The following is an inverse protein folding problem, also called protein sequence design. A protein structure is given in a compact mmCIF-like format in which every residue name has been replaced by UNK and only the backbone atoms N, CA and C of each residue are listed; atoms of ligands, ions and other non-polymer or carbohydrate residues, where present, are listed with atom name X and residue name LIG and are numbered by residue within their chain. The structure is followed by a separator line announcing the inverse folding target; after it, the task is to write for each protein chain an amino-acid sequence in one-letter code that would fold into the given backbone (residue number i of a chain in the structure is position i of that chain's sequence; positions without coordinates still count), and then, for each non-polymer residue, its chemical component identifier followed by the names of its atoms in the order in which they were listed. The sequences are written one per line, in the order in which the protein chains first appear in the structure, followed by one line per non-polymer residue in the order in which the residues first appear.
data_IF_229123584471
#
_entry.id   IF_229123584471
#
_cell.length_a   1.000
_cell.length_b   1.000
_cell.length_c   1.000
_cell.angle_alpha   90.00
_cell.angle_beta   90.00
_cell.angle_gamma   90.00
#
_symmetry.space_group_name_H-M   'P 1'
#
loop_
_entity.id
_entity.type
_entity.pdbx_description
1 polymer ?
#
# COMPACT_ATOMS: atom_id res chain seq x y z
N UNK A 1 -20.03 -1.94 -25.09
CA UNK A 1 -18.79 -1.56 -25.33
C UNK A 1 -18.19 -0.37 -24.43
N UNK A 2 -17.29 -0.70 -23.71
CA UNK A 2 -16.56 0.05 -23.20
C UNK A 2 -15.58 0.78 -23.99
N UNK A 3 -15.51 2.20 -24.03
CA UNK A 3 -14.53 2.94 -24.95
C UNK A 3 -13.16 2.31 -24.32
N UNK A 4 -12.04 1.84 -25.13
CA UNK A 4 -10.83 1.62 -24.30
C UNK A 4 -10.26 3.15 -24.88
N UNK A 5 -10.82 3.82 -25.15
CA UNK A 5 -9.78 5.42 -25.13
C UNK A 5 -9.42 6.05 -24.33
N UNK A 6 -10.28 6.04 -23.12
CA UNK A 6 -9.66 6.50 -21.13
C UNK A 6 -8.10 6.03 -21.29
N UNK A 7 -6.80 6.74 -21.35
CA UNK A 7 -5.86 6.57 -20.71
C UNK A 7 -6.28 6.53 -19.27
N UNK A 8 -5.14 5.50 -18.76
CA UNK A 8 -4.90 5.45 -17.49
C UNK A 8 -4.36 6.79 -16.64
N UNK A 9 -4.96 6.69 -15.27
CA UNK A 9 -4.80 8.01 -14.80
C UNK A 9 -2.80 7.93 -14.72
N UNK A 10 -2.13 8.86 -14.66
CA UNK A 10 -0.68 9.65 -14.81
C UNK A 10 -0.56 10.98 -13.68
N UNK A 11 0.66 11.12 -13.21
CA UNK A 11 1.15 11.37 -12.59
C UNK A 11 2.61 12.18 -13.54
N UNK A 12 2.78 12.95 -13.88
CA UNK A 12 4.13 13.64 -14.78
C UNK A 12 4.94 13.15 -13.50
N UNK A 13 6.70 13.82 -13.48
CA UNK A 13 7.21 13.72 -12.71
C UNK A 13 7.74 14.87 -12.10
N UNK A 14 7.19 16.23 -12.84
CA UNK A 14 6.60 17.36 -12.23
C UNK A 14 5.52 17.87 -10.81
N UNK A 15 4.51 16.70 -11.16
CA UNK A 15 3.75 16.48 -10.28
C UNK A 15 4.12 15.33 -8.81
N UNK A 16 5.11 14.61 -9.58
CA UNK A 16 5.67 13.73 -8.41
C UNK A 16 6.26 14.09 -7.43
N UNK A 17 7.41 15.23 -7.59
CA UNK A 17 8.03 16.19 -7.14
C UNK A 17 7.59 17.10 -6.10
N UNK A 18 6.41 17.68 -6.55
CA UNK A 18 5.62 18.62 -6.36
C UNK A 18 4.71 17.83 -5.03
N UNK A 19 4.08 17.00 -5.31
CA UNK A 19 3.20 15.77 -4.71
C UNK A 19 3.88 15.27 -3.58
N UNK A 20 5.26 14.94 -3.71
CA UNK A 20 6.25 14.32 -2.58
C UNK A 20 6.40 15.58 -1.29
N UNK A 21 6.14 16.95 -1.95
CA UNK A 21 6.35 17.83 -0.41
C UNK A 21 4.79 18.47 0.05
N UNK A 22 3.80 17.75 -0.06
CA UNK A 22 2.66 17.72 0.33
C UNK A 22 2.58 16.57 1.44
N UNK A 23 1.52 17.38 2.44
CA UNK A 23 1.32 15.97 3.27
C UNK A 23 -0.28 15.51 2.29
N UNK A 24 -0.57 13.92 3.08
CA UNK A 24 -1.33 13.15 2.18
C UNK A 24 -2.59 14.00 2.03
N UNK A 25 -2.85 14.65 3.22
CA UNK A 25 -4.96 15.65 2.84
C UNK A 25 -4.40 16.63 2.31
N UNK A 26 -3.64 17.28 2.00
CA UNK A 26 -3.17 18.27 0.91
C UNK A 26 -3.40 17.34 -0.51
N UNK A 27 -2.83 16.75 -0.64
CA UNK A 27 -2.08 15.59 -1.89
C UNK A 27 -4.24 15.16 -1.99
N UNK A 28 -5.08 14.63 -1.10
CA UNK A 28 -6.82 14.67 -1.13
C UNK A 28 -7.41 16.05 -1.91
N UNK A 29 -6.38 16.93 -1.54
CA UNK A 29 -7.36 18.57 -1.53
C UNK A 29 -7.06 18.75 -3.11
N UNK A 30 -5.80 18.42 -3.51
CA UNK A 30 -5.38 18.94 -4.88
C UNK A 30 -6.13 17.66 -5.83
N UNK A 31 -6.22 16.93 -5.46
CA UNK A 31 -6.86 15.51 -6.60
C UNK A 31 -8.31 16.54 -6.85
N UNK A 32 -8.83 16.15 -5.53
CA UNK A 32 -10.43 16.85 -6.14
C UNK A 32 -10.66 18.07 -6.49
N UNK A 33 -9.70 18.75 -6.01
CA UNK A 33 -9.67 20.31 -7.12
C UNK A 33 -9.40 19.98 -8.10
N UNK A 34 -8.48 19.37 -9.15
CA UNK A 34 -7.84 18.96 -10.11
C UNK A 34 -9.18 17.99 -10.85
N UNK A 35 -9.79 17.51 -10.23
CA UNK A 35 -10.88 16.67 -10.68
C UNK A 35 -12.19 17.44 -11.02
N UNK A 36 -12.16 18.74 -9.91
CA UNK A 36 -13.65 18.94 -10.08
C UNK A 36 -13.90 20.64 -11.15
N UNK A 37 -12.54 20.77 -12.02
CA UNK A 37 -12.31 21.37 -12.71
C UNK A 37 -13.11 21.04 -14.19
N UNK A 38 -13.48 19.37 -13.97
CA UNK A 38 -13.83 18.38 -15.50
C UNK A 38 -14.88 17.28 -15.16
N UNK A 39 -14.91 17.65 -13.99
CA UNK A 39 -16.37 16.42 -13.38
C UNK A 39 -17.12 17.49 -12.78
N UNK A 40 -18.42 17.41 -13.28
CA UNK A 40 -19.74 18.11 -13.13
C UNK A 40 -20.45 17.27 -11.72
N UNK A 41 -19.89 16.10 -12.05
CA UNK A 41 -20.87 14.97 -11.25
C UNK A 41 -20.02 15.13 -9.86
N UNK A 42 -19.03 15.24 -9.56
CA UNK A 42 -17.79 14.81 -8.73
C UNK A 42 -18.43 15.67 -7.67
N UNK A 43 -18.44 14.48 -6.30
CA UNK A 43 -18.99 14.81 -4.34
C UNK A 43 -17.86 14.50 -3.87
N UNK A 44 -17.91 15.28 -2.93
CA UNK A 44 -16.99 14.92 -1.56
C UNK A 44 -18.23 14.46 -0.42
N UNK A 45 -18.38 13.38 0.00
CA UNK A 45 -19.49 13.36 1.35
C UNK A 45 -18.14 13.41 2.16
N UNK A 46 -18.56 14.05 3.93
CA UNK A 46 -17.76 13.98 4.37
C UNK A 46 -18.40 14.07 6.33
N UNK A 47 -17.54 13.49 7.12
CA UNK A 47 -18.43 12.95 8.74
C UNK A 47 -17.34 14.23 9.45
N UNK A 48 -17.58 15.34 9.40
CA UNK A 48 -16.90 16.61 10.02
C UNK A 48 -15.73 16.70 10.38
N UNK A 49 -14.74 16.01 8.68
CA UNK A 49 -13.23 16.12 8.77
C UNK A 49 -12.94 16.94 7.87
N UNK A 50 -13.82 17.34 6.66
CA UNK A 50 -13.47 18.54 5.43
C UNK A 50 -12.67 19.09 5.59
N UNK A 51 -12.34 19.88 7.01
CA UNK A 51 -11.63 20.95 7.09
C UNK A 51 -10.26 20.62 7.21
N UNK A 52 -10.16 19.72 7.06
CA UNK A 52 -8.28 19.00 7.03
C UNK A 52 -8.23 18.31 5.93
N UNK A 53 -8.81 18.63 5.07
CA UNK A 53 -8.57 17.71 3.62
C UNK A 53 -7.85 18.79 2.54
N UNK A 54 -8.09 20.10 2.49
CA UNK A 54 -7.62 20.62 2.02
C UNK A 54 -8.78 21.13 0.73
N UNK A 55 -9.73 21.27 1.23
CA UNK A 55 -10.89 21.16 0.28
C UNK A 55 -11.54 22.52 -0.42
N UNK A 56 -10.57 23.59 -0.05
CA UNK A 56 -11.24 24.87 -0.59
C UNK A 56 -11.71 25.14 -2.18
N UNK A 57 -10.42 24.86 -2.19
CA UNK A 57 -10.49 24.66 -4.19
C UNK A 57 -11.81 23.67 -4.95
N UNK A 58 -12.00 22.87 -4.23
CA UNK A 58 -12.73 21.51 -4.62
C UNK A 58 -14.64 22.76 -4.40
N UNK A 59 -14.43 23.07 -3.17
CA UNK A 59 -15.88 24.14 -2.32
C UNK A 59 -16.05 25.19 -3.41
N UNK A 60 -14.98 25.82 -3.97
CA UNK A 60 -15.10 27.01 -4.71
C UNK A 60 -15.65 26.23 -6.09
N UNK A 61 -15.37 25.80 -6.86
CA UNK A 61 -15.61 24.95 -8.43
C UNK A 61 -16.62 24.46 -8.07
N UNK A 62 -17.27 23.26 -6.87
CA UNK A 62 -18.56 22.31 -6.63
C UNK A 62 -18.82 22.71 -5.54
N UNK A 63 -19.49 23.86 -5.18
CA UNK A 63 -19.92 24.25 -3.53
C UNK A 63 -21.59 22.78 -3.33
N UNK A 64 -21.98 22.38 -4.67
CA UNK A 64 -23.12 21.51 -4.25
C UNK A 64 -22.99 20.28 -4.26
N UNK A 65 -21.36 20.14 -4.92
CA UNK A 65 -20.52 18.84 -4.62
C UNK A 65 -20.49 18.33 -3.21
N UNK A 66 -20.01 18.89 -2.24
CA UNK A 66 -19.95 18.80 -0.81
C UNK A 66 -20.96 18.61 -0.06
N UNK A 67 -21.08 17.63 0.95
CA UNK A 67 -21.90 17.11 1.68
C UNK A 67 -21.68 17.04 3.07
N UNK A 68 -21.86 17.49 4.15
CA UNK A 68 -21.50 17.46 5.58
C UNK A 68 -22.63 16.87 6.14
N UNK A 69 -22.53 15.57 6.65
CA UNK A 69 -22.85 14.61 7.08
C UNK A 69 -22.73 14.62 8.95
N UNK A 70 -22.19 15.43 9.28
CA UNK A 70 -21.95 15.78 10.40
C UNK A 70 -20.87 14.34 11.19
N UNK A 71 -21.05 14.26 12.68
CA UNK A 71 -20.19 13.56 13.35
C UNK A 71 -21.28 12.11 13.40
N UNK A 72 -21.25 11.30 11.73
CA UNK A 72 -22.16 10.24 12.01
C UNK A 72 -21.68 9.76 10.46
N UNK A 73 -20.47 8.45 10.76
CA UNK A 73 -20.11 7.89 9.79
C UNK A 73 -21.03 6.85 8.74
N UNK A 74 -21.89 6.18 9.72
CA UNK A 74 -22.51 5.23 9.53
C UNK A 74 -23.96 6.14 8.68
N UNK A 75 -24.52 7.44 8.67
CA UNK A 75 -24.99 7.95 8.05
C UNK A 75 -24.05 8.75 6.92
N UNK A 76 -22.91 8.65 7.24
CA UNK A 76 -22.02 9.22 5.65
C UNK A 76 -21.89 8.13 4.45
N UNK A 77 -21.96 7.03 4.94
CA UNK A 77 -22.34 5.58 4.03
C UNK A 77 -23.37 5.90 3.43
N UNK A 78 -24.07 5.76 4.16
CA UNK A 78 -25.57 5.81 3.65
C UNK A 78 -26.33 6.86 2.10
N UNK A 79 -25.83 8.26 3.03
CA UNK A 79 -25.76 9.06 2.14
C UNK A 79 -24.91 9.11 0.57
N UNK A 80 -23.87 8.91 1.05
CA UNK A 80 -22.65 8.83 0.06
C UNK A 80 -22.93 7.89 -1.36
N UNK A 81 -23.87 6.29 -0.40
CA UNK A 81 -24.05 5.48 -1.25
C UNK A 81 -25.04 6.16 -1.93
N UNK A 82 -26.60 6.68 -1.44
CA UNK A 82 -27.25 7.79 -2.19
C UNK A 82 -27.25 8.29 -3.55
N UNK A 83 -26.11 8.97 -3.31
CA UNK A 83 -25.58 10.04 -4.18
C UNK A 83 -24.94 8.97 -5.57
N UNK A 84 -24.16 8.11 -5.43
CA UNK A 84 -23.76 6.82 -6.07
C UNK A 84 -24.75 6.63 -6.86
N UNK A 85 -25.59 5.98 -6.19
CA UNK A 85 -26.92 5.28 -7.37
C UNK A 85 -27.68 6.26 -7.99
N UNK A 86 -27.34 7.38 -7.72
CA UNK A 86 -27.83 8.58 -8.85
C UNK A 86 -27.13 8.97 -9.79
N UNK A 87 -25.91 8.70 -9.88
CA UNK A 87 -25.05 8.77 -11.03
C UNK A 87 -23.42 9.42 -10.31
N UNK A 88 -23.42 9.95 -9.19
CA UNK A 88 -22.51 11.33 -9.16
C UNK A 88 -21.05 9.96 -8.36
N UNK A 89 -19.87 10.91 -9.17
CA UNK A 89 -18.84 10.18 -8.65
C UNK A 89 -18.23 10.93 -7.31
N UNK A 90 -18.70 9.97 -5.96
CA UNK A 90 -18.79 9.90 -4.59
C UNK A 90 -17.20 9.82 -4.21
N UNK A 91 -16.87 10.73 -3.43
CA UNK A 91 -15.65 10.34 -2.30
C UNK A 91 -16.10 10.49 -1.08
N UNK A 92 -15.71 9.75 -0.31
CA UNK A 92 -16.22 9.93 1.34
C UNK A 92 -15.18 9.41 2.09
N UNK A 93 -14.29 10.79 2.27
CA UNK A 93 -12.96 10.56 3.12
C UNK A 93 -13.58 10.84 4.83
N UNK A 94 -13.03 9.81 5.43
CA UNK A 94 -13.32 9.75 6.97
C UNK A 94 -11.93 9.19 7.70
N UNK A 95 -11.72 9.62 9.09
CA UNK A 95 -11.14 8.70 9.69
C UNK A 95 -10.97 7.15 9.12
N UNK A 96 -9.77 6.11 9.05
CA UNK A 96 -9.94 5.33 8.67
C UNK A 96 -10.84 4.23 9.54
N UNK A 97 -10.36 4.37 10.76
CA UNK A 97 -10.81 3.42 11.88
C UNK A 97 -12.15 3.54 12.21
N UNK A 98 -12.79 4.75 11.76
CA UNK A 98 -14.28 5.14 11.90
C UNK A 98 -15.01 4.80 11.14
N UNK A 99 -14.61 5.27 9.46
CA UNK A 99 -14.97 4.73 8.53
C UNK A 99 -15.09 3.58 8.21
N UNK A 100 -14.03 2.44 8.65
CA UNK A 100 -14.33 0.97 8.64
C UNK A 100 -14.89 0.27 9.37
N UNK A 101 -13.86 0.64 10.66
CA UNK A 101 -14.87 -0.74 11.71
C UNK A 101 -15.74 -0.02 11.91
N UNK A 102 -16.07 0.97 12.40
CA UNK A 102 -17.56 1.56 13.20
C UNK A 102 -19.09 1.68 12.02
N UNK A 103 -18.42 1.55 10.71
CA UNK A 103 -19.76 1.38 9.35
C UNK A 103 -19.84 0.06 8.65
N UNK A 104 -19.12 -1.25 9.53
CA UNK A 104 -18.52 -2.52 8.81
C UNK A 104 -19.85 -2.98 8.15
N UNK A 105 -20.98 -2.89 8.83
CA UNK A 105 -22.54 -3.57 8.30
C UNK A 105 -22.62 -2.48 6.98
N UNK A 106 -22.84 -1.22 7.15
CA UNK A 106 -23.16 -0.19 5.88
C UNK A 106 -22.37 -1.06 5.15
N UNK A 107 -21.43 -0.31 4.81
CA UNK A 107 -20.15 -0.99 4.44
C UNK A 107 -20.63 -2.14 3.10
N UNK A 108 -21.11 -3.54 3.94
CA UNK A 108 -21.27 -4.58 3.78
C UNK A 108 -22.30 -5.00 2.48
N UNK A 109 -23.56 -3.78 2.80
CA UNK A 109 -24.79 -4.11 2.72
C UNK A 109 -24.95 -2.51 1.13
N UNK A 110 -23.98 -1.62 1.69
CA UNK A 110 -24.47 -0.70 0.49
C UNK A 110 -23.46 -0.91 -0.85
N UNK A 111 -21.89 -0.68 -0.42
CA UNK A 111 -21.07 -1.25 -1.44
C UNK A 111 -20.81 -2.35 -1.97
N UNK A 112 -21.06 -3.65 -1.06
CA UNK A 112 -20.49 -4.92 -1.17
C UNK A 112 -22.14 -5.29 -1.81
N UNK A 113 -23.02 -5.72 -1.29
CA UNK A 113 -24.61 -5.82 -1.61
C UNK A 113 -25.05 -5.21 -2.61
N UNK A 114 -24.85 -4.57 -2.44
CA UNK A 114 -25.66 -2.90 -3.49
C UNK A 114 -25.07 -2.76 -4.97
N UNK A 115 -23.74 -3.04 -4.34
CA UNK A 115 -22.58 -2.30 -4.96
C UNK A 115 -22.28 -1.07 -5.51
N UNK A 116 -22.98 -0.18 -4.49
CA UNK A 116 -22.95 1.08 -4.71
C UNK A 116 -21.42 1.84 -5.08
N UNK A 117 -21.00 2.56 -6.68
CA UNK A 117 -19.65 3.20 -6.54
C UNK A 117 -19.22 4.05 -5.56
N UNK A 118 -19.24 4.04 -4.46
CA UNK A 118 -18.34 5.17 -3.78
C UNK A 118 -16.64 4.39 -3.21
N UNK A 119 -15.91 5.37 -3.70
CA UNK A 119 -14.65 5.85 -3.39
C UNK A 119 -14.71 5.75 -1.48
N UNK A 120 -14.28 4.82 -0.67
CA UNK A 120 -14.38 5.16 0.38
C UNK A 120 -12.66 5.60 0.84
N UNK A 121 -12.22 6.78 1.67
CA UNK A 121 -10.99 7.10 1.98
C UNK A 121 -10.88 7.11 3.49
N UNK A 122 -9.97 6.23 3.68
CA UNK A 122 -9.28 6.04 5.25
C UNK A 122 -8.22 7.22 5.40
N UNK A 123 -8.71 7.94 6.04
CA UNK A 123 -7.85 9.06 6.48
C UNK A 123 -6.66 9.02 7.85
N UNK A 124 -5.87 8.96 7.67
CA UNK A 124 -4.59 8.57 8.95
C UNK A 124 -4.93 7.25 9.41
N UNK A 125 -4.35 6.41 8.21
CA UNK A 125 -4.75 5.03 8.69
C UNK A 125 -3.50 4.34 9.17
N UNK A 126 -3.55 3.23 9.63
CA UNK A 126 -2.40 2.34 10.54
C UNK A 126 -2.19 3.08 11.66
N UNK A 127 -0.87 3.76 12.16
CA UNK A 127 -0.73 4.56 13.59
C UNK A 127 -0.01 5.62 13.29
N UNK A 128 -0.89 6.51 12.29
CA UNK A 128 -0.61 7.95 11.78
C UNK A 128 -1.05 9.07 13.37
N UNK A 129 -2.29 8.37 13.45
CA UNK A 129 -2.91 9.06 14.58
C UNK A 129 -2.68 9.04 16.37
N UNK A 130 -1.45 7.94 16.44
CA UNK A 130 -0.82 7.37 17.92
C UNK A 130 -0.95 7.96 18.81
N UNK A 131 -0.22 9.70 18.29
CA UNK A 131 -0.62 10.36 19.59
C UNK A 131 -1.77 10.59 20.09
N UNK A 132 -2.95 10.27 19.48
CA UNK A 132 -4.66 10.09 19.88
C UNK A 132 -4.80 9.10 20.58
N UNK A 133 -3.52 7.91 20.39
CA UNK A 133 -4.20 6.86 21.33
C UNK A 133 -4.66 5.41 20.01
N UNK A 134 -4.89 4.54 20.64
CA UNK A 134 -5.46 2.99 20.04
C UNK A 134 -6.76 3.73 19.31
N UNK A 135 -7.63 4.15 19.97
CA UNK A 135 -8.89 4.40 19.26
C UNK A 135 -8.85 5.04 18.28
N UNK A 136 -7.73 5.63 18.01
CA UNK A 136 -7.59 6.41 16.58
C UNK A 136 -6.65 5.85 15.37
N UNK A 137 -5.68 4.32 16.15
CA UNK A 137 -4.98 3.79 15.21
C UNK A 137 -5.94 2.56 14.76
N UNK A 138 -5.71 2.90 13.13
CA UNK A 138 -7.02 2.17 12.37
C UNK A 138 -5.85 0.75 11.85
N UNK A 139 -5.05 0.10 12.56
CA UNK A 139 -4.84 -1.38 12.46
C UNK A 139 -5.30 -2.28 11.68
N UNK A 140 -6.78 -2.34 11.64
CA UNK A 140 -7.80 -3.51 11.33
C UNK A 140 -8.46 -3.49 10.04
N UNK A 141 -8.09 -2.12 9.25
CA UNK A 141 -9.30 -1.49 8.03
C UNK A 141 -9.09 -2.36 7.00
N UNK A 142 -7.75 -2.82 6.51
CA UNK A 142 -7.01 -3.92 5.63
C UNK A 142 -8.31 -5.36 6.00
N UNK A 143 -7.84 -5.75 7.17
CA UNK A 143 -8.36 -6.84 7.03
C UNK A 143 -10.04 -6.76 7.77
N UNK A 144 -10.79 -6.39 7.45
CA UNK A 144 -12.38 -6.04 7.49
C UNK A 144 -12.92 -5.66 6.44
N UNK A 145 -12.53 -4.75 5.54
CA UNK A 145 -12.47 -4.36 3.97
C UNK A 145 -12.15 -5.34 3.28
N UNK A 146 -11.28 -5.87 3.25
CA UNK A 146 -10.76 -7.07 1.69
C UNK A 146 -11.83 -8.02 1.97
N UNK A 147 -12.64 -8.28 3.47
CA UNK A 147 -13.49 -9.68 3.42
C UNK A 147 -14.78 -9.10 3.09
N UNK A 148 -14.87 -8.07 2.25
CA UNK A 148 -16.15 -7.53 2.05
C UNK A 148 -16.21 -8.17 0.35
N UNK A 149 -17.29 -8.68 -0.10
CA UNK A 149 -17.20 -9.43 -1.52
C UNK A 149 -17.84 -8.03 -2.70
N UNK A 150 -16.55 -7.51 -4.05
CA UNK A 150 -16.89 -6.54 -4.80
C UNK A 150 -16.11 -5.33 -4.38
N UNK A 151 -16.02 -5.02 -3.25
CA UNK A 151 -14.84 -3.92 -2.79
C UNK A 151 -13.48 -4.12 -3.12
N UNK A 152 -12.59 -3.47 -3.68
CA UNK A 152 -11.19 -3.37 -4.10
C UNK A 152 -11.03 -2.37 -2.74
N UNK A 153 -9.63 -2.73 -2.71
CA UNK A 153 -8.66 -2.25 -1.59
C UNK A 153 -7.23 -1.91 -2.32
N UNK A 154 -7.05 -0.67 -1.45
CA UNK A 154 -6.01 0.06 -1.84
C UNK A 154 -5.11 0.66 -0.90
N UNK A 155 -3.83 0.20 -1.00
CA UNK A 155 -2.62 1.47 0.01
C UNK A 155 -1.50 1.71 -0.84
N UNK A 156 -2.06 2.73 -1.29
CA UNK A 156 -0.91 3.29 -2.48
C UNK A 156 0.47 3.89 -1.42
N UNK A 157 1.89 3.10 -1.91
CA UNK A 157 3.05 3.47 -1.11
C UNK A 157 3.88 5.21 -0.82
N UNK A 158 3.05 5.99 -1.82
CA UNK A 158 3.60 7.12 -1.66
C UNK A 158 2.25 7.98 -2.64
N UNK A 159 2.55 9.43 -2.39
CA UNK A 159 2.09 10.65 -2.79
C UNK A 159 1.22 10.30 -4.20
N UNK A 160 2.34 10.25 -4.98
CA UNK A 160 1.77 10.26 -6.65
C UNK A 160 1.42 9.02 -6.89
N UNK A 161 1.21 8.13 -6.77
CA UNK A 161 0.61 6.68 -6.66
C UNK A 161 -1.05 6.62 -5.98
N UNK A 162 -1.08 7.41 -4.89
CA UNK A 162 -2.52 7.89 -4.41
C UNK A 162 -2.98 8.87 -5.35
N UNK A 163 -2.58 9.81 -5.88
CA UNK A 163 -3.17 10.54 -6.59
C UNK A 163 -3.25 10.21 -8.05
N UNK A 164 -2.62 8.99 -8.50
CA UNK A 164 -2.88 8.63 -9.51
C UNK A 164 -4.48 7.24 -9.15
N UNK A 165 -4.41 6.47 -7.76
CA UNK A 165 -5.30 6.19 -7.84
C UNK A 165 -6.81 6.67 -7.41
N UNK A 166 -6.46 7.60 -6.79
CA UNK A 166 -7.78 8.62 -6.75
C UNK A 166 -8.61 9.06 -7.93
N UNK A 167 -7.45 9.44 -8.98
CA UNK A 167 -8.17 9.92 -10.57
C UNK A 167 -8.32 8.92 -11.23
N UNK A 168 -7.83 7.67 -10.70
CA UNK A 168 -8.78 6.18 -11.52
C UNK A 168 -10.00 6.09 -11.05
N UNK A 169 -9.80 5.87 -9.84
CA UNK A 169 -11.26 5.86 -9.13
C UNK A 169 -12.51 6.52 -9.25
N UNK A 170 -12.15 7.77 -9.85
CA UNK A 170 -12.95 9.08 -10.26
C UNK A 170 -13.12 8.64 -11.88
N UNK A 171 -12.38 8.39 -13.01
CA UNK A 171 -12.62 7.79 -14.19
C UNK A 171 -13.09 6.80 -14.43
N UNK A 172 -13.51 5.90 -13.24
CA UNK A 172 -13.60 4.80 -13.35
C UNK A 172 -14.70 3.92 -12.06
N UNK A 173 -15.42 4.32 -11.70
CA UNK A 173 -16.47 4.34 -10.56
C UNK A 173 -16.28 3.19 -10.18
N UNK A 174 -16.22 2.44 -9.08
CA UNK A 174 -16.46 1.09 -8.19
C UNK A 174 -16.50 1.21 -7.03
N UNK A 175 -16.91 0.12 -5.88
CA UNK A 175 -16.96 0.20 -4.76
C UNK A 175 -15.55 0.27 -4.32
N UNK A 176 -14.93 1.18 -3.78
CA UNK A 176 -13.21 1.13 -3.11
C UNK A 176 -13.08 1.84 -1.73
N UNK A 177 -12.42 0.86 -1.11
CA UNK A 177 -11.55 1.49 0.10
C UNK A 177 -10.15 2.13 -0.07
N UNK A 178 -9.60 2.87 -0.30
CA UNK A 178 -8.47 4.06 -0.46
C UNK A 178 -7.42 3.95 1.35
N UNK A 179 -6.82 3.57 1.58
CA UNK A 179 -5.94 3.85 2.83
C UNK A 179 -5.32 4.60 2.70
N UNK A 180 -4.98 5.69 2.93
CA UNK A 180 -4.52 7.43 3.18
C UNK A 180 -3.67 7.07 4.69
N UNK A 181 -2.43 7.43 4.14
CA UNK A 181 -1.50 7.12 5.60
C UNK A 181 -0.20 8.57 5.09
N UNK A 182 0.32 9.02 5.96
CA UNK A 182 1.22 10.07 6.01
C UNK A 182 2.56 9.47 4.70
N UNK A 183 2.89 9.87 3.97
CA UNK A 183 3.74 9.85 2.74
C UNK A 183 4.37 10.95 3.06
N UNK A 184 5.13 12.07 3.92
CA UNK A 184 5.51 13.28 3.71
C UNK A 184 6.90 13.00 3.44
N UNK A 185 7.04 13.96 2.40
CA UNK A 185 8.67 13.76 1.94
C UNK A 185 8.98 12.57 1.25
N UNK A 186 8.31 11.37 0.84
CA UNK A 186 8.32 10.71 0.28
C UNK A 186 8.31 10.46 -1.52
N UNK A 187 9.01 10.20 -1.90
CA UNK A 187 8.99 10.49 -3.57
C UNK A 187 9.41 8.83 -4.00
N UNK A 188 9.03 8.06 -4.02
CA UNK A 188 9.71 6.52 -4.54
C UNK A 188 8.94 6.23 -5.81
N UNK A 189 8.29 7.15 -6.97
CA UNK A 189 8.26 7.63 -8.21
C UNK A 189 8.83 9.65 -8.64
N UNK A 190 10.02 9.69 -8.97
CA UNK A 190 10.56 10.33 -9.30
C UNK A 190 10.51 10.73 -10.51
N UNK A 191 10.09 9.45 -11.28
CA UNK A 191 10.06 9.56 -13.04
C UNK A 191 8.30 10.07 -13.35
N UNK A 192 7.52 10.09 -12.27
CA UNK A 192 6.43 10.20 -12.62
C UNK A 192 5.35 8.72 -12.22
N UNK A 193 4.04 8.48 -12.28
CA UNK A 193 3.15 7.31 -11.99
C UNK A 193 2.13 7.24 -13.36
N UNK A 194 2.13 6.04 -13.82
CA UNK A 194 0.55 5.83 -14.48
C UNK A 194 -0.02 4.83 -13.64
N UNK A 195 -1.19 4.81 -13.13
CA UNK A 195 -1.93 4.40 -12.53
C UNK A 195 -1.43 2.72 -13.19
N UNK A 196 -0.98 1.45 -12.22
CA UNK A 196 -1.72 0.15 -12.78
C UNK A 196 -1.93 -0.65 -11.82
N UNK A 197 -3.29 -1.32 -12.77
CA UNK A 197 -4.42 -2.28 -11.58
C UNK A 197 -3.76 -2.96 -11.30
N UNK A 198 -2.52 -3.89 -11.55
CA UNK A 198 -1.90 -4.88 -10.99
C UNK A 198 -1.31 -4.71 -9.42
N UNK A 199 -0.93 -3.31 -9.19
CA UNK A 199 -0.82 -2.68 -7.95
C UNK A 199 0.43 -3.42 -7.63
N UNK A 200 1.56 -3.92 -8.24
CA UNK A 200 2.43 -4.67 -8.06
C UNK A 200 3.95 -3.92 -8.76
N UNK A 201 5.01 -3.32 -8.35
CA UNK A 201 6.01 -2.55 -8.71
C UNK A 201 7.45 -3.05 -7.80
N UNK A 202 8.42 -2.93 -8.27
CA UNK A 202 9.65 -3.45 -8.23
C UNK A 202 10.37 -2.58 -7.92
N UNK A 203 10.57 -1.82 -6.24
CA UNK A 203 11.28 -0.36 -6.13
C UNK A 203 12.50 -0.66 -5.65
N UNK A 204 13.37 -1.55 -5.56
CA UNK A 204 14.49 -2.09 -4.98
C UNK A 204 14.96 -3.20 -5.62
N UNK A 205 16.27 -3.23 -6.33
CA UNK A 205 17.36 -4.70 -6.55
C UNK A 205 18.38 -4.52 -5.96
N UNK A 206 18.81 -5.27 -5.22
CA UNK A 206 20.28 -5.45 -5.02
C UNK A 206 20.91 -5.90 -5.99
N UNK A 207 22.10 -5.11 -6.50
CA UNK A 207 22.95 -5.79 -7.51
C UNK A 207 24.17 -7.14 -6.72
N UNK A 208 23.05 -8.38 -7.24
CA UNK A 208 23.68 -9.26 -6.43
C UNK A 208 24.60 -9.70 -7.37
N UNK A 209 25.73 -10.16 -7.19
CA UNK A 209 26.89 -10.86 -7.65
C UNK A 209 26.24 -11.80 -8.22
N UNK A 210 25.92 -11.61 -9.97
CA UNK A 210 25.68 -12.81 -10.42
C UNK A 210 26.78 -13.28 -11.22
N UNK A 211 27.78 -14.10 -10.32
CA UNK A 211 28.71 -14.91 -11.15
C UNK A 211 28.27 -16.05 -11.92
N UNK A 212 27.61 -15.21 -13.26
CA UNK A 212 27.63 -16.81 -14.61
C UNK A 212 28.89 -17.08 -14.60
N UNK A 213 28.90 -18.53 -13.71
CA UNK A 213 30.11 -19.24 -14.16
C UNK A 213 29.83 -19.89 -15.21
N UNK A 214 30.20 -19.96 -16.46
CA UNK A 214 30.27 -20.80 -17.12
C UNK A 214 30.27 -22.02 -17.26
N UNK A 215 29.89 -23.23 -17.56
CA UNK A 215 30.27 -24.26 -17.31
C UNK A 215 31.09 -25.01 -18.38
N UNK A 216 32.36 -24.54 -18.17
CA UNK A 216 33.18 -25.02 -18.98
C UNK A 216 34.43 -25.53 -18.14
N UNK A 217 34.22 -26.90 -18.21
CA UNK A 217 35.30 -28.12 -18.47
C UNK A 217 36.12 -27.86 -17.03
N UNK A 218 36.45 -28.75 -16.02
CA UNK A 218 37.40 -29.38 -15.15
C UNK A 218 36.73 -31.16 -14.99
N UNK A 219 37.18 -31.79 -16.11
CA UNK A 219 37.53 -33.26 -15.32
C UNK A 219 37.74 -33.46 -13.97
N UNK A 220 37.73 -34.60 -13.28
CA UNK A 220 37.95 -34.79 -12.09
C UNK A 220 37.46 -35.03 -10.82
N UNK A 221 37.25 -36.59 -10.58
CA UNK A 221 36.51 -36.86 -9.66
C UNK A 221 36.05 -36.35 -8.79
N UNK A 222 34.96 -35.96 -8.09
CA UNK A 222 34.82 -35.63 -7.09
C UNK A 222 33.33 -36.39 -6.51
N UNK A 223 33.51 -37.17 -5.41
CA UNK A 223 32.31 -37.60 -4.74
C UNK A 223 30.74 -37.76 -4.82
N UNK A 224 30.08 -37.92 -4.60
CA UNK A 224 28.66 -37.65 -5.07
C UNK A 224 28.06 -37.02 -3.61
N UNK A 225 28.54 -36.81 -2.71
CA UNK A 225 27.64 -36.20 -0.99
C UNK A 225 27.94 -35.08 -0.66
N UNK A 226 28.82 -34.18 -1.79
CA UNK A 226 29.36 -32.80 -1.27
C UNK A 226 28.80 -31.84 -2.19
N UNK A 227 28.05 -31.48 -3.16
CA UNK A 227 26.92 -30.87 -4.26
C UNK A 227 25.81 -30.28 -3.60
N UNK A 228 26.18 -30.14 -2.23
CA UNK A 228 24.90 -29.24 -2.07
C UNK A 228 25.05 -27.88 -3.11
N UNK A 229 24.57 -27.59 -4.33
CA UNK A 229 24.42 -26.46 -5.21
C UNK A 229 23.96 -24.98 -4.60
N UNK A 230 24.48 -24.49 -3.69
CA UNK A 230 23.92 -23.07 -2.99
C UNK A 230 23.88 -22.37 -4.12
N UNK A 231 22.36 -22.00 -4.67
CA UNK A 231 21.76 -21.46 -5.84
C UNK A 231 22.22 -20.10 -4.29
N UNK A 232 22.37 -18.35 -4.95
CA UNK A 232 22.58 -17.38 -3.89
C UNK A 232 20.85 -17.28 -3.86
N UNK A 233 20.50 -17.41 -2.21
CA UNK A 233 19.28 -17.15 -1.72
C UNK A 233 18.75 -16.19 -2.26
N UNK A 234 17.22 -16.18 -2.57
CA UNK A 234 16.75 -14.97 -2.93
C UNK A 234 15.70 -14.59 -2.08
N UNK A 235 15.65 -13.02 -1.57
CA UNK A 235 14.75 -12.70 -0.55
C UNK A 235 13.76 -11.82 -0.83
N UNK A 236 12.87 -12.07 -0.98
CA UNK A 236 11.83 -10.71 -1.83
C UNK A 236 11.18 -10.46 -0.31
N UNK A 237 10.97 -8.95 -0.37
CA UNK A 237 9.80 -8.12 0.38
C UNK A 237 9.02 -7.44 -0.30
N UNK A 238 8.07 -7.90 0.35
CA UNK A 238 6.17 -7.30 0.13
C UNK A 238 5.97 -6.55 0.73
N UNK A 239 5.75 -5.00 0.64
CA UNK A 239 5.58 -3.83 1.15
C UNK A 239 4.23 -3.30 0.88
N UNK A 240 3.39 -2.70 1.76
CA UNK A 240 1.95 -2.04 1.47
C UNK A 240 1.80 -0.24 2.67
N UNK A 241 1.47 0.58 1.58
CA UNK A 241 1.25 1.33 2.07
C UNK A 241 2.51 2.38 2.28
N UNK A 242 2.61 3.59 3.23
CA UNK A 242 3.64 4.49 3.59
C UNK A 242 4.41 3.48 4.03
N UNK A 243 4.73 2.53 5.00
CA UNK A 243 5.89 2.19 5.50
C UNK A 243 6.94 1.43 4.43
N UNK A 244 6.39 1.62 2.50
CA UNK A 244 7.35 0.87 1.92
C UNK A 244 8.65 2.19 1.94
N UNK A 245 8.32 3.22 1.98
CA UNK A 245 9.99 3.95 2.35
C UNK A 245 10.77 3.45 2.90
N UNK A 246 10.80 3.41 4.39
CA UNK A 246 11.61 2.64 5.37
C UNK A 246 11.89 1.37 4.90
N UNK A 247 11.02 0.44 4.37
CA UNK A 247 11.77 -0.72 3.91
C UNK A 247 13.18 -0.15 2.75
N UNK A 248 12.58 -0.23 1.89
CA UNK A 248 13.28 0.50 0.45
C UNK A 248 14.66 1.01 1.06
N UNK A 249 14.46 2.24 2.38
CA UNK A 249 15.74 2.73 2.87
C UNK A 249 16.62 1.79 3.85
N UNK A 250 15.93 0.58 4.55
CA UNK A 250 16.37 -0.80 5.05
C UNK A 250 17.05 -0.96 4.30
N UNK A 251 16.22 -1.67 3.12
CA UNK A 251 17.18 -2.22 1.61
C UNK A 251 18.70 -2.04 1.03
N UNK A 252 18.22 -0.48 0.82
CA UNK A 252 19.20 0.23 0.62
C UNK A 252 20.74 0.13 1.61
N UNK A 253 20.58 0.47 2.65
CA UNK A 253 21.56 0.36 3.92
C UNK A 253 22.22 -0.89 3.91
N UNK A 254 21.57 -2.08 3.77
CA UNK A 254 21.86 -3.92 3.87
C UNK A 254 22.60 -3.96 2.54
N UNK A 255 22.26 -3.43 1.29
CA UNK A 255 23.28 -3.67 0.37
C UNK A 255 24.80 -3.10 0.15
N UNK A 256 24.33 -1.68 0.83
CA UNK A 256 25.83 -0.79 1.08
C UNK A 256 26.74 -1.69 2.08
N UNK A 257 26.35 -1.98 3.16
CA UNK A 257 26.39 -2.62 4.28
C UNK A 257 27.49 -3.64 3.26
N UNK A 258 26.85 -5.04 2.86
CA UNK A 258 26.89 -6.31 1.97
C UNK A 258 28.36 -5.93 1.32
N UNK A 259 28.23 -4.70 -0.02
CA UNK A 259 29.28 -4.34 -0.59
C UNK A 259 30.35 -3.51 -0.12
N UNK A 260 30.18 -2.62 1.21
CA UNK A 260 31.86 -2.61 2.05
C UNK A 260 32.24 -3.71 2.76
N UNK A 261 31.56 -4.86 2.97
CA UNK A 261 32.21 -6.60 3.98
C UNK A 261 32.99 -7.24 2.62
N UNK A 262 32.61 -6.92 1.28
CA UNK A 262 32.56 -8.01 0.51
C UNK A 262 34.11 -8.10 -0.25
N UNK A 263 34.75 -6.81 -0.04
CA UNK A 263 36.09 -7.30 -0.02
C UNK A 263 37.46 -7.58 1.16
N UNK A 264 36.47 -8.39 1.97
CA UNK A 264 37.22 -8.95 2.66
C UNK A 264 36.50 -10.21 3.24
N UNK A 265 35.21 -10.85 3.13
CA UNK A 265 34.91 -11.99 3.32
C UNK A 265 34.40 -12.81 2.24
N UNK A 266 33.98 -14.40 1.73
CA UNK A 266 32.95 -14.85 1.19
C UNK A 266 32.12 -14.01 1.25
N UNK A 267 31.78 -13.66 -0.08
CA UNK A 267 30.46 -12.99 -0.19
C UNK A 267 28.70 -13.77 0.27
N UNK A 268 28.13 -13.01 1.42
CA UNK A 268 26.81 -13.50 1.56
C UNK A 268 26.09 -13.16 0.02
N UNK A 269 25.63 -14.44 -0.73
CA UNK A 269 25.24 -14.64 -2.15
C UNK A 269 23.85 -14.69 -1.74
N UNK A 270 23.42 -13.57 -1.45
CA UNK A 270 21.86 -13.49 -1.38
C UNK A 270 21.36 -12.34 -2.17
N UNK A 271 20.74 -12.28 -3.07
CA UNK A 271 19.78 -11.37 -3.69
C UNK A 271 18.29 -10.74 -3.27
N UNK A 272 18.35 -9.91 -2.72
CA UNK A 272 17.26 -8.68 -2.16
C UNK A 272 16.60 -7.94 -3.11
N UNK A 273 14.98 -8.29 -3.18
CA UNK A 273 14.25 -7.36 -3.93
C UNK A 273 13.14 -6.81 -2.79
N UNK A 274 12.67 -5.52 -3.59
CA UNK A 274 11.68 -4.78 -2.83
C UNK A 274 10.42 -4.39 -3.54
N UNK A 275 9.35 -5.28 -3.65
CA UNK A 275 8.49 -4.97 -3.92
C UNK A 275 7.41 -3.85 -3.35
N UNK A 276 6.78 -2.66 -3.90
CA UNK A 276 5.56 -1.73 -3.69
C UNK A 276 4.39 -2.53 -3.98
N UNK A 277 3.28 -2.94 -3.16
CA UNK A 277 2.06 -3.65 -3.34
C UNK A 277 0.94 -2.85 -2.90
N UNK A 278 0.03 -1.83 -3.40
CA UNK A 278 -0.63 -1.04 -3.48
C UNK A 278 -1.92 -1.48 -3.56
N UNK A 279 -2.32 -2.59 -4.69
CA UNK A 279 -3.61 -3.39 -4.59
C UNK A 279 -3.44 -4.30 -3.72
N UNK A 280 -4.52 -3.79 -2.50
CA UNK A 280 -4.28 -5.26 -1.74
C UNK A 280 -5.74 -6.48 -1.72
N UNK A 281 -6.59 -5.73 -2.62
CA UNK A 281 -7.89 -6.47 -3.21
C UNK A 281 -8.71 -5.85 -4.45
N UNK A 282 -8.56 -6.70 -5.29
CA UNK A 282 -7.46 -8.05 -5.92
C UNK A 282 -6.26 -8.08 -5.58
N UNK A 283 -5.32 -8.93 -5.08
CA UNK A 283 -4.06 -8.99 -5.50
C UNK A 283 -3.96 -9.66 -6.78
N UNK A 284 -2.86 -9.13 -7.08
CA UNK A 284 -2.20 -9.41 -8.44
C UNK A 284 -1.86 -11.40 -8.66
N UNK A 285 -2.06 -11.83 -9.73
CA UNK A 285 -1.53 -12.75 -10.26
C UNK A 285 -0.15 -12.85 -10.06
N UNK A 286 0.68 -12.04 -10.64
CA UNK A 286 1.96 -11.98 -10.59
C UNK A 286 2.60 -12.06 -9.46
N UNK A 287 2.22 -11.86 -8.28
CA UNK A 287 2.67 -12.21 -7.08
C UNK A 287 3.07 -13.46 -6.42
N UNK A 288 2.16 -14.46 -7.23
CA UNK A 288 2.17 -15.66 -6.89
C UNK A 288 3.76 -16.37 -7.49
N UNK A 289 3.72 -16.04 -9.01
CA UNK A 289 5.09 -16.46 -9.69
C UNK A 289 6.51 -15.49 -9.01
N UNK A 290 5.94 -14.78 -8.55
CA UNK A 290 7.26 -13.30 -7.94
C UNK A 290 7.70 -14.27 -6.70
N UNK A 291 6.70 -14.88 -6.03
CA UNK A 291 6.67 -15.65 -4.46
C UNK A 291 7.55 -17.29 -4.86
N UNK A 292 7.07 -17.83 -5.62
CA UNK A 292 7.90 -19.16 -6.21
C UNK A 292 8.77 -19.16 -6.56
N UNK A 293 9.85 -17.77 -7.37
CA UNK A 293 10.83 -17.51 -7.32
C UNK A 293 11.96 -17.21 -6.07
N UNK A 294 10.95 -16.90 -5.09
CA UNK A 294 11.90 -16.91 -3.86
C UNK A 294 11.73 -17.84 -2.72
N UNK A 295 13.26 -17.93 -2.11
CA UNK A 295 13.68 -18.59 -0.87
C UNK A 295 12.93 -17.59 0.33
N UNK A 296 12.66 -17.67 0.80
CA UNK A 296 12.64 -16.22 1.87
C UNK A 296 11.49 -15.20 1.27
N UNK A 297 10.16 -15.03 1.78
CA UNK A 297 9.14 -13.91 1.07
C UNK A 297 8.96 -12.92 3.03
N UNK A 298 9.37 -11.55 2.45
CA UNK A 298 8.88 -10.84 4.20
C UNK A 298 8.10 -10.06 3.34
N UNK A 299 6.67 -10.19 4.20
CA UNK A 299 5.38 -9.13 3.93
C UNK A 299 5.49 -8.21 5.54
N UNK A 300 5.63 -7.01 4.75
CA UNK A 300 5.91 -5.46 5.75
C UNK A 300 4.68 -4.57 5.53
N UNK A 301 3.70 -4.36 6.25
CA UNK A 301 2.37 -3.56 6.40
C UNK A 301 2.70 -3.37 7.94
N UNK A 302 1.66 -1.13 8.11
CA UNK A 302 1.47 -0.94 9.17
C UNK A 302 -0.03 -0.68 9.36
N UNK A 303 -0.04 -2.45 9.53
CA UNK A 303 -1.56 -2.78 10.32
C UNK A 303 -1.23 -4.42 11.44
N UNK A 304 -2.25 -4.99 11.66
CA UNK A 304 -2.51 -6.28 12.66
C UNK A 304 -1.57 -6.89 11.61
N UNK A 305 -0.51 -7.77 12.03
CA UNK A 305 -0.32 -9.02 11.24
C UNK A 305 -1.29 -10.28 11.27
N UNK A 306 -2.72 -9.89 11.71
CA UNK A 306 -4.14 -10.86 11.62
C UNK A 306 -4.74 -10.18 10.77
N UNK A 307 -5.65 -10.86 9.79
CA UNK A 307 -6.10 -10.36 8.36
C UNK A 307 -5.50 -9.59 7.25
N UNK A 308 -4.31 -8.83 7.79
CA UNK A 308 -4.41 -7.56 7.07
C UNK A 308 -3.25 -8.43 5.65
N UNK A 309 -2.45 -7.50 4.45
CA UNK A 309 -1.63 -8.11 3.89
C UNK A 309 -0.91 -9.54 3.37
N UNK A 310 -0.42 -8.97 4.61
CA UNK A 310 0.66 -10.51 4.85
C UNK A 310 -0.11 -11.71 4.68
N UNK A 311 -1.23 -11.79 5.24
CA UNK A 311 -2.03 -12.80 5.25
C UNK A 311 -3.09 -13.00 4.11
N UNK A 312 -3.30 -11.76 3.77
CA UNK A 312 -3.33 -11.86 1.61
C UNK A 312 -2.63 -13.13 0.77
N UNK A 313 -1.55 -12.27 0.89
CA UNK A 313 -0.24 -13.00 0.60
C UNK A 313 0.43 -14.39 0.44
N UNK A 314 -0.06 -14.87 2.23
CA UNK A 314 0.12 -16.42 2.24
C UNK A 314 -0.99 -17.21 1.91
N UNK A 315 -2.71 -16.57 1.44
CA UNK A 315 -4.20 -17.08 1.27
C UNK A 315 -3.39 -17.40 -0.13
N UNK A 316 -2.70 -16.75 -0.88
CA UNK A 316 -2.61 -16.54 -2.29
C UNK A 316 -1.58 -17.27 -2.71
N UNK A 317 -0.46 -17.48 -1.86
CA UNK A 317 0.70 -18.20 -2.13
C UNK A 317 0.75 -19.81 -1.69
N UNK A 318 0.04 -20.07 -0.98
CA UNK A 318 -0.63 -21.25 -0.38
C UNK A 318 -0.90 -22.09 -1.00
N UNK A 319 -1.97 -21.71 -1.98
CA UNK A 319 -2.43 -22.60 -3.01
C UNK A 319 -1.35 -23.46 -4.34
N UNK A 320 -0.63 -22.80 -4.52
CA UNK A 320 0.59 -23.26 -5.14
C UNK A 320 1.28 -24.69 -3.79
N UNK A 321 1.79 -25.39 -5.39
CA UNK A 321 2.51 -26.50 -4.86
C UNK A 321 4.48 -26.47 -4.39
N UNK A 322 5.03 -24.80 -4.44
CA UNK A 322 6.02 -24.36 -4.22
C UNK A 322 5.49 -23.44 -3.07
N UNK A 323 5.38 -23.60 -1.69
CA UNK A 323 5.37 -22.00 -0.74
C UNK A 323 6.61 -21.98 0.17
N UNK A 324 7.12 -20.78 -0.25
CA UNK A 324 8.51 -20.88 0.45
C UNK A 324 8.01 -20.11 1.67
N UNK A 325 9.32 -20.16 2.52
CA UNK A 325 8.72 -19.63 4.08
C UNK A 325 8.00 -18.01 3.86
N UNK A 326 6.92 -17.70 4.52
CA UNK A 326 6.57 -16.21 4.38
C UNK A 326 7.00 -15.59 6.12
N UNK A 327 7.40 -14.71 6.01
CA UNK A 327 7.73 -13.76 7.57
C UNK A 327 6.91 -12.65 7.23
N UNK A 328 6.10 -12.60 7.91
CA UNK A 328 5.09 -11.45 7.96
C UNK A 328 5.50 -10.39 9.70
N UNK A 329 5.89 -9.29 8.81
CA UNK A 329 6.10 -7.98 10.34
C UNK A 329 4.87 -7.12 9.67
N UNK A 330 4.38 -7.07 10.81
CA UNK A 330 3.32 -5.41 11.20
C UNK A 330 2.88 -5.55 12.88
N UNK A 331 1.99 -4.92 12.64
CA UNK A 331 1.62 -4.47 14.35
C UNK A 331 0.92 -5.83 15.45
N UNK A 332 1.41 -6.09 16.39
CA UNK A 332 1.05 -6.82 17.23
C UNK A 332 0.24 -7.05 17.52
N UNK A 333 -0.40 -8.03 18.16
CA UNK A 333 -1.54 -8.58 18.41
C UNK A 333 -2.01 -7.58 20.08
N UNK A 334 -1.60 -6.53 19.95
CA UNK A 334 -1.93 -5.66 21.11
C UNK A 334 -2.01 -4.14 21.15
N UNK A 335 -2.90 -3.83 21.99
CA UNK A 335 -3.16 -2.34 21.86
C UNK A 335 -1.68 -1.54 22.66
N UNK A 336 -1.37 -0.83 21.54
CA UNK A 336 0.25 0.26 21.78
C UNK A 336 -0.46 1.22 22.95
N UNK A 337 0.27 1.83 23.79
CA UNK A 337 0.12 3.22 24.53
C UNK A 337 0.20 4.32 23.40
N UNK A 338 -0.18 5.31 23.53
CA UNK A 338 -0.67 6.79 22.53
C UNK A 338 1.41 7.62 22.72
N UNK A 339 1.47 7.65 21.65
CA UNK A 339 3.13 8.05 21.46
C UNK A 339 2.66 8.73 20.11
N UNK A 340 3.97 9.63 19.69
CA UNK A 340 4.76 9.98 18.58
C UNK A 340 4.23 8.55 17.37
N UNK A 341 4.44 8.99 16.20
CA UNK A 341 3.90 7.48 15.15
C UNK A 341 5.74 6.66 14.93
N UNK A 342 6.70 7.65 14.83
CA UNK A 342 7.81 7.00 14.56
C UNK A 342 8.16 5.60 15.91
N UNK A 343 8.05 6.25 17.00
CA UNK A 343 7.71 5.73 18.10
C UNK A 343 7.14 4.13 18.44
N UNK A 344 5.89 4.44 17.48
CA UNK A 344 5.13 3.27 17.34
C UNK A 344 5.37 2.31 16.70
N UNK A 345 6.20 2.76 15.59
CA UNK A 345 6.33 2.05 14.71
C UNK A 345 7.90 1.30 15.05
N UNK A 346 8.58 1.86 15.67
CA UNK A 346 9.67 1.35 16.39
C UNK A 346 9.65 0.33 17.31
N UNK A 347 8.60 0.56 18.39
CA UNK A 347 7.96 -0.76 19.50
C UNK A 347 7.09 -1.56 18.61
N UNK A 348 6.90 -1.54 17.49
CA UNK A 348 6.34 -2.17 16.70
C UNK A 348 7.28 -3.34 15.82
N UNK A 349 8.77 -3.05 16.01
CA UNK A 349 9.79 -3.79 15.15
C UNK A 349 9.65 -3.40 13.33
N UNK A 350 9.42 -2.29 13.34
CA UNK A 350 9.19 -1.32 11.78
C UNK A 350 9.81 0.24 12.01
N UNK A 351 10.92 0.14 12.42
CA UNK A 351 12.02 1.19 12.46
C UNK A 351 12.71 0.59 11.42
N UNK A 352 13.36 1.61 10.85
CA UNK A 352 14.70 1.39 9.51
C UNK A 352 15.19 0.69 10.34
N UNK A 353 16.29 0.66 11.73
CA UNK A 353 17.13 -0.25 12.01
C UNK A 353 16.57 -1.48 12.01
N UNK A 354 15.02 -1.54 12.85
CA UNK A 354 14.75 -3.40 12.84
C UNK A 354 14.78 -3.74 11.82
N UNK A 355 13.89 -3.11 10.85
CA UNK A 355 14.12 -3.69 9.41
C UNK A 355 15.40 -4.25 8.60
N UNK A 356 16.15 -3.16 8.72
CA UNK A 356 17.46 -2.91 8.06
C UNK A 356 18.25 -5.09 9.05
N UNK A 357 18.04 -5.06 10.51
CA UNK A 357 18.25 -6.29 11.23
C UNK A 357 17.58 -7.33 10.91
N UNK A 358 16.07 -7.40 10.42
CA UNK A 358 15.51 -8.33 9.62
C UNK A 358 15.84 -9.08 8.39
N UNK A 359 16.29 -7.94 7.30
CA UNK A 359 16.46 -8.32 6.01
C UNK A 359 17.82 -8.72 6.23
N UNK A 360 19.24 -8.67 7.14
CA UNK A 360 20.29 -8.81 7.04
C UNK A 360 20.32 -10.54 7.67
N UNK A 361 19.73 -10.59 8.66
CA UNK A 361 19.40 -11.69 8.65
C UNK A 361 18.77 -12.96 7.58
N UNK A 362 18.38 -12.18 7.23
CA UNK A 362 17.74 -13.32 6.03
C UNK A 362 18.19 -13.55 4.96
N UNK A 363 19.22 -12.25 4.62
CA UNK A 363 20.07 -12.39 3.38
C UNK A 363 20.98 -13.22 3.72
#
# INVERSE_FOLDING_TARGET
MLDTSLQSAQISAEEAQMLAGMNTKEVFGWVMGKLAEDDELLTVAVADYGRRLNLDRFRELRPDGYIQCGIAEQNLIEVASACANEGFHVFAPCYATFVTSRTLDQIRVNLGMMKSPVVLVGVAAGCESAATGPSHMAVEDIAVTRTIPGLSVFSPVDNAQLAATLMELAKHPRPAYVRMTSCDGVNLHPDGYVFDASGVEKLFESAGAVSAADPAVADGAATPEAAATSHPKHVTVLATGAITSRVVEAAQRVAGQVAATSEQAAAVKASLEVYGVSSIKPLDASLTEICQNSDVIITIEEHSVLGGFGSAVVEQVSASSACPQVLRLGMPDTYLEADVHHNILARAGLSVESLQEVLLANC
#
